data_IF_239721933867
#
_entry.id   IF_239721933867
#
_cell.length_a   1.000
_cell.length_b   1.000
_cell.length_c   1.000
_cell.angle_alpha   90.00
_cell.angle_beta   90.00
_cell.angle_gamma   90.00
#
_symmetry.space_group_name_H-M   'P 1'
#
loop_
_entity.id
_entity.type
_entity.pdbx_description
1 polymer ?
#
# COMPACT_ATOMS: atom_id res chain seq x y z
N UNK A 1 2.55 -3.72 9.12
CA UNK A 1 3.22 -3.20 10.46
C UNK A 1 2.65 -2.99 11.89
N UNK A 2 1.74 -2.84 11.85
CA UNK A 2 1.86 -2.41 13.57
C UNK A 2 1.64 -3.66 14.18
N UNK A 3 0.87 -5.07 13.40
CA UNK A 3 1.15 -6.52 13.82
C UNK A 3 2.53 -6.61 14.16
N UNK A 4 3.30 -6.60 13.28
CA UNK A 4 4.69 -6.65 13.41
C UNK A 4 5.44 -6.30 13.90
N UNK A 5 5.42 -4.85 14.73
CA UNK A 5 6.01 -4.36 15.35
C UNK A 5 5.88 -4.91 16.89
N UNK A 6 4.23 -5.39 16.90
CA UNK A 6 3.79 -5.58 18.33
C UNK A 6 5.02 -7.47 18.44
N UNK A 7 5.15 -8.29 17.67
CA UNK A 7 5.18 -9.52 17.76
C UNK A 7 7.03 -8.82 18.04
N UNK A 8 7.57 -8.22 17.18
CA UNK A 8 8.97 -7.71 17.24
C UNK A 8 9.16 -7.43 18.96
N UNK A 9 8.27 -6.13 19.50
CA UNK A 9 8.77 -5.92 20.65
C UNK A 9 8.61 -7.21 21.64
N UNK A 10 7.44 -7.68 21.40
CA UNK A 10 7.34 -9.16 22.55
C UNK A 10 8.91 -9.90 22.72
N UNK A 11 9.73 -10.40 21.59
CA UNK A 11 11.12 -10.81 21.72
C UNK A 11 11.73 -10.11 21.85
N UNK A 12 12.33 -8.54 21.77
CA UNK A 12 13.10 -7.80 21.87
C UNK A 12 12.78 -6.58 23.36
N UNK A 13 14.15 -6.14 23.80
CA UNK A 13 13.83 -4.96 24.55
C UNK A 13 13.64 -3.55 23.53
N UNK A 14 13.73 -4.10 22.22
CA UNK A 14 13.22 -2.63 21.49
C UNK A 14 11.75 -1.94 21.34
N UNK A 15 12.13 -0.61 21.17
CA UNK A 15 11.20 -0.05 20.48
C UNK A 15 10.66 0.38 19.40
N UNK A 16 9.74 0.21 18.37
CA UNK A 16 9.13 0.46 17.01
C UNK A 16 8.35 1.71 16.97
N UNK A 17 8.82 3.07 16.53
CA UNK A 17 7.65 3.89 16.44
C UNK A 17 7.69 3.39 15.05
N UNK A 18 6.36 3.81 14.44
CA UNK A 18 6.10 4.07 13.11
C UNK A 18 5.45 5.33 12.49
N UNK A 19 5.39 5.96 11.66
CA UNK A 19 5.10 6.66 10.96
C UNK A 19 4.40 6.27 9.46
N UNK A 20 3.15 6.74 9.24
CA UNK A 20 2.18 5.84 8.12
C UNK A 20 2.21 7.06 6.94
N UNK A 21 2.20 6.67 5.98
CA UNK A 21 1.88 7.59 4.62
C UNK A 21 2.01 7.47 3.56
N UNK A 22 2.18 8.06 2.22
CA UNK A 22 2.61 7.67 0.83
C UNK A 22 3.55 7.55 0.79
N UNK A 23 4.23 6.47 0.06
CA UNK A 23 5.94 6.57 -0.55
C UNK A 23 6.61 7.69 -0.50
N UNK A 24 6.08 8.29 -1.59
CA UNK A 24 7.05 9.79 -1.99
C UNK A 24 6.62 11.14 -0.67
N UNK A 25 5.71 11.21 0.25
CA UNK A 25 5.80 11.77 1.44
C UNK A 25 6.69 11.60 1.92
N UNK A 26 7.01 10.00 2.74
CA UNK A 26 8.19 9.84 3.30
C UNK A 26 9.37 9.59 2.71
N UNK A 27 9.87 9.77 1.56
CA UNK A 27 11.07 10.42 0.53
C UNK A 27 11.57 11.18 0.50
N UNK A 28 10.40 12.26 0.33
CA UNK A 28 10.50 13.89 0.92
C UNK A 28 10.89 14.35 2.03
N UNK A 29 10.39 13.70 3.10
CA UNK A 29 11.03 13.89 4.30
C UNK A 29 12.32 13.50 5.17
N UNK A 30 12.23 12.15 4.50
CA UNK A 30 14.30 11.41 4.84
C UNK A 30 15.04 12.66 3.77
N UNK A 31 14.69 13.30 2.69
CA UNK A 31 15.16 14.13 2.07
C UNK A 31 15.66 14.96 2.83
N UNK A 32 14.69 15.58 3.64
CA UNK A 32 14.88 17.08 4.44
C UNK A 32 15.37 16.69 5.53
N UNK A 33 15.72 15.31 6.53
CA UNK A 33 16.62 14.66 7.15
C UNK A 33 15.54 14.66 8.71
N UNK A 34 14.22 14.15 7.88
CA UNK A 34 13.76 13.01 9.22
C UNK A 34 14.43 12.28 9.83
N UNK A 35 14.08 11.99 11.16
CA UNK A 35 15.01 11.49 11.88
C UNK A 35 14.88 9.33 11.98
N UNK A 36 14.13 9.25 10.37
CA UNK A 36 13.70 7.94 10.42
C UNK A 36 15.42 7.00 10.52
N UNK A 37 14.94 5.37 11.09
CA UNK A 37 16.08 4.73 11.23
C UNK A 37 16.07 3.41 9.75
N UNK A 38 14.43 3.40 9.74
CA UNK A 38 14.66 2.90 8.43
C UNK A 38 13.09 3.12 7.72
N UNK A 39 13.39 2.41 6.62
CA UNK A 39 12.27 3.11 5.54
C UNK A 39 11.80 1.82 4.61
N UNK A 40 10.37 1.57 4.48
CA UNK A 40 9.32 0.87 3.85
C UNK A 40 8.29 1.09 3.54
N UNK A 41 8.83 1.00 1.85
CA UNK A 41 7.80 1.40 0.73
C UNK A 41 7.46 0.36 0.23
N UNK A 42 6.25 1.00 -0.69
CA UNK A 42 5.79 0.29 -1.38
C UNK A 42 6.25 0.14 -3.01
N UNK A 43 7.03 0.10 -3.27
CA UNK A 43 7.79 0.21 -4.47
C UNK A 43 9.22 -0.52 -3.76
N UNK A 44 10.03 -0.59 -5.42
CA UNK A 44 11.32 -0.93 -5.18
C UNK A 44 12.30 0.08 -5.54
N UNK A 45 11.47 1.15 -6.61
CA UNK A 45 12.46 2.42 -6.89
C UNK A 45 12.82 3.54 -5.99
N UNK A 46 11.84 3.42 -5.08
CA UNK A 46 12.11 4.66 -4.23
C UNK A 46 13.46 4.51 -2.93
N UNK A 47 13.40 3.00 -2.59
CA UNK A 47 14.53 2.73 -1.57
C UNK A 47 15.79 2.36 -2.58
N UNK A 48 15.94 2.30 -4.01
CA UNK A 48 16.94 2.17 -4.61
C UNK A 48 17.64 3.34 -5.07
N UNK A 49 16.61 4.45 -5.12
CA UNK A 49 16.73 6.21 -5.32
C UNK A 49 17.65 6.75 -4.01
N UNK A 50 16.91 6.15 -2.88
CA UNK A 50 17.53 6.41 -1.45
C UNK A 50 19.17 5.95 -1.52
N UNK A 51 19.50 5.21 -1.70
CA UNK A 51 20.82 4.17 -2.08
C UNK A 51 21.17 4.96 -2.79
N UNK A 52 20.91 5.18 -4.02
CA UNK A 52 21.94 5.76 -4.95
C UNK A 52 22.14 7.05 -4.82
N UNK A 53 21.55 7.88 -3.71
CA UNK A 53 21.69 9.20 -3.31
C UNK A 53 22.53 9.31 -1.90
N UNK A 54 23.23 8.07 -1.35
CA UNK A 54 24.17 8.12 -0.58
C UNK A 54 23.14 8.00 0.96
N UNK A 55 21.68 8.52 0.91
CA UNK A 55 21.11 8.68 1.94
C UNK A 55 20.53 7.19 2.74
N UNK A 56 20.60 6.56 2.12
CA UNK A 56 20.25 5.09 2.69
C UNK A 56 21.37 4.34 3.22
N UNK A 57 21.54 3.54 4.12
CA UNK A 57 22.70 2.23 3.61
C UNK A 57 22.70 0.93 2.70
N UNK A 58 23.95 1.21 2.47
CA UNK A 58 24.49 0.44 1.32
C UNK A 58 23.79 -0.96 1.03
N UNK A 59 23.55 -1.81 0.29
CA UNK A 59 23.46 -2.95 0.30
C UNK A 59 22.16 -3.74 1.14
N UNK A 60 21.53 -2.59 2.38
CA UNK A 60 20.41 -3.08 3.01
C UNK A 60 19.24 -3.15 2.81
N UNK A 61 18.83 -2.92 1.22
CA UNK A 61 17.70 -3.13 0.83
C UNK A 61 17.09 -4.36 0.17
N UNK A 62 16.13 -5.01 0.57
CA UNK A 62 15.16 -6.40 0.33
C UNK A 62 13.69 -5.94 0.00
N UNK A 63 13.41 -6.91 -0.57
CA UNK A 63 11.89 -7.25 -0.85
C UNK A 63 11.03 -8.02 0.24
N UNK A 64 10.42 -7.47 0.90
CA UNK A 64 9.66 -8.34 1.74
C UNK A 64 8.25 -8.72 1.67
N UNK A 65 7.78 -7.80 0.65
CA UNK A 65 6.05 -8.22 0.24
C UNK A 65 5.65 -8.27 -1.27
N UNK A 66 4.44 -8.64 -1.99
CA UNK A 66 4.45 -8.06 -3.10
C UNK A 66 2.97 -7.99 -2.34
N UNK A 67 2.16 -6.32 -3.10
CA UNK A 67 1.42 -5.70 -2.74
C UNK A 67 0.23 -6.48 -3.79
N UNK A 68 -0.97 -5.97 -3.62
CA UNK A 68 -2.34 -6.63 -4.20
C UNK A 68 -3.13 -5.54 -3.94
N UNK A 69 -3.38 -4.76 -5.57
CA UNK A 69 -4.68 -3.42 -5.53
C UNK A 69 -6.07 -4.31 -5.96
N UNK A 70 -7.03 -3.94 -5.10
CA UNK A 70 -8.50 -4.42 -5.39
C UNK A 70 -9.23 -2.98 -5.71
N UNK A 71 -10.15 -3.19 -6.32
CA UNK A 71 -11.29 -2.52 -6.29
C UNK A 71 -12.45 -2.29 -5.63
N UNK A 72 -13.03 -2.24 -4.73
CA UNK A 72 -13.71 -2.48 -3.42
C UNK A 72 -14.85 -1.50 -3.30
N UNK A 73 -16.00 -2.12 -2.72
CA UNK A 73 -17.00 -1.27 -2.22
C UNK A 73 -17.11 -1.87 -0.66
N UNK A 74 -17.74 -1.31 0.16
CA UNK A 74 -18.41 -2.09 1.42
C UNK A 74 -19.67 -2.81 1.34
N UNK A 75 -20.09 -1.92 -0.19
CA UNK A 75 -21.93 -2.93 0.06
C UNK A 75 -21.94 -4.58 -0.71
N UNK A 76 -22.41 -5.16 0.47
CA UNK A 76 -22.02 -7.18 -0.15
C UNK A 76 -23.37 -6.86 -1.36
N UNK A 77 -22.43 -8.08 -1.78
CA UNK A 77 -23.61 -8.77 -2.91
C UNK A 77 -23.17 -8.00 -4.59
N UNK A 78 -22.37 -6.88 -4.48
CA UNK A 78 -22.61 -6.33 -5.91
C UNK A 78 -21.67 -7.37 -6.98
N UNK A 79 -22.58 -8.14 -7.82
CA UNK A 79 -22.81 -8.94 -8.62
C UNK A 79 -21.35 -8.80 -9.64
N UNK A 80 -20.88 -7.50 -9.93
CA UNK A 80 -19.97 -7.59 -11.31
C UNK A 80 -19.04 -5.64 -10.94
N UNK A 81 -18.12 -5.98 -9.78
CA UNK A 81 -17.74 -4.24 -9.59
C UNK A 81 -16.74 -3.93 -10.97
N UNK A 82 -16.32 -4.77 -11.47
CA UNK A 82 -15.46 -4.37 -12.94
C UNK A 82 -16.19 -3.85 -13.68
N UNK A 83 -18.05 -4.10 -14.00
CA UNK A 83 -19.07 -3.57 -14.63
C UNK A 83 -19.71 -2.76 -14.46
N UNK A 84 -19.07 -2.00 -12.99
CA UNK A 84 -19.92 -0.68 -12.75
C UNK A 84 -18.76 0.53 -12.77
N UNK A 85 -17.28 0.14 -12.86
CA UNK A 85 -16.70 0.86 -13.50
C UNK A 85 -16.86 1.62 -15.06
N UNK A 86 -17.11 0.60 -15.80
CA UNK A 86 -17.61 0.90 -17.25
C UNK A 86 -19.07 1.17 -17.44
N UNK A 87 -20.02 1.71 -15.86
CA UNK A 87 -21.44 1.70 -16.33
C UNK A 87 -21.76 2.97 -15.30
N UNK A 88 -21.52 4.09 -15.78
CA UNK A 88 -21.21 5.40 -15.41
C UNK A 88 -23.05 5.67 -15.01
N UNK A 89 -23.77 5.36 -15.54
CA UNK A 89 -25.30 5.66 -15.48
C UNK A 89 -26.08 5.37 -14.33
N UNK A 90 -25.56 4.51 -13.23
CA UNK A 90 -25.72 4.03 -12.48
C UNK A 90 -24.82 4.26 -11.01
N UNK A 91 -23.84 5.02 -11.07
CA UNK A 91 -23.00 6.08 -10.38
C UNK A 91 -23.18 7.05 -9.70
N UNK A 92 -24.12 7.43 -8.26
CA UNK A 92 -24.48 8.62 -8.18
C UNK A 92 -23.16 9.54 -7.33
N UNK A 93 -22.31 8.45 -6.86
CA UNK A 93 -21.04 8.62 -6.05
C UNK A 93 -19.42 8.76 -6.67
N UNK A 94 -18.73 8.97 -5.83
CA UNK A 94 -17.13 8.78 -6.46
C UNK A 94 -16.14 7.69 -6.35
N UNK A 95 -15.40 7.32 -7.35
CA UNK A 95 -14.24 6.34 -6.89
C UNK A 95 -13.21 7.08 -6.45
N UNK A 96 -12.50 6.34 -5.39
CA UNK A 96 -11.73 7.15 -5.08
C UNK A 96 -10.36 5.95 -4.93
N UNK A 97 -9.49 6.45 -5.34
CA UNK A 97 -7.83 6.33 -6.09
C UNK A 97 -6.66 7.35 -4.95
N UNK A 98 -5.64 6.55 -4.62
CA UNK A 98 -4.45 7.03 -3.90
C UNK A 98 -3.92 8.41 -5.28
N UNK A 99 -3.32 9.07 -4.83
CA UNK A 99 -2.56 10.25 -5.87
C UNK A 99 -1.59 9.48 -5.87
N UNK A 100 -1.44 9.22 -7.52
CA UNK A 100 -0.35 8.41 -8.49
C UNK A 100 1.14 9.21 -8.64
N UNK A 101 1.52 10.49 -7.98
CA UNK A 101 2.60 11.03 -8.09
C UNK A 101 3.42 10.41 -6.42
N UNK A 102 2.26 10.32 -5.47
CA UNK A 102 2.90 9.58 -4.36
C UNK A 102 2.49 8.57 -3.92
N UNK A 103 1.66 7.43 -4.48
CA UNK A 103 1.73 6.47 -3.78
C UNK A 103 1.94 5.31 -5.05
N UNK A 104 2.30 4.29 -4.55
CA UNK A 104 2.70 2.85 -5.65
C UNK A 104 1.26 1.93 -6.32
N UNK A 105 0.33 2.45 -5.41
CA UNK A 105 -1.18 1.87 -5.17
C UNK A 105 -2.16 2.96 -6.18
N UNK A 106 -1.69 4.03 -6.27
CA UNK A 106 -2.53 5.28 -6.91
C UNK A 106 -1.77 5.14 -8.41
N UNK A 107 -0.30 4.52 -8.61
CA UNK A 107 -0.02 4.52 -10.03
C UNK A 107 -0.61 3.00 -10.54
N UNK A 108 -0.35 2.18 -9.84
CA UNK A 108 -1.11 1.00 -9.83
C UNK A 108 -2.78 0.90 -10.58
N UNK A 109 -3.39 2.17 -9.64
CA UNK A 109 -5.15 2.28 -9.88
C UNK A 109 -5.18 3.13 -11.40
N UNK A 110 -4.22 4.15 -11.85
CA UNK A 110 -3.74 4.69 -12.97
C UNK A 110 -3.54 4.35 -14.08
N UNK A 111 -2.55 2.68 -13.63
CA UNK A 111 -2.37 1.93 -14.89
C UNK A 111 -3.62 0.85 -15.07
N UNK A 112 -4.53 0.52 -14.42
CA UNK A 112 -5.58 -0.13 -14.82
C UNK A 112 -7.01 0.93 -15.23
N UNK A 113 -6.84 1.91 -14.71
CA UNK A 113 -8.25 2.46 -15.42
C UNK A 113 -7.65 3.08 -17.01
N UNK A 114 -6.18 3.36 -17.22
CA UNK A 114 -5.67 3.63 -18.32
C UNK A 114 -5.45 2.06 -19.63
N UNK A 115 -5.16 1.13 -19.13
CA UNK A 115 -5.40 -0.46 -19.22
C UNK A 115 -7.03 -0.64 -19.94
N UNK A 116 -7.79 -0.52 -19.07
CA UNK A 116 -9.06 -0.60 -19.39
C UNK A 116 -10.07 0.13 -20.32
N UNK A 117 -8.80 1.39 -20.39
CA UNK A 117 -9.84 2.94 -21.67
C UNK A 117 -10.88 3.49 -21.01
N UNK A 118 -10.66 3.76 -19.30
CA UNK A 118 -11.21 4.23 -18.35
C UNK A 118 -11.44 5.62 -18.32
N UNK A 119 -10.43 5.82 -18.85
CA UNK A 119 -9.88 7.15 -17.91
C UNK A 119 -10.25 8.35 -18.30
N UNK A 120 -11.20 8.78 -19.63
CA UNK A 120 -11.74 9.66 -19.91
C UNK A 120 -13.10 9.19 -19.15
N UNK A 121 -13.80 8.86 -19.22
CA UNK A 121 -14.96 7.94 -18.95
C UNK A 121 -14.61 8.47 -17.18
N UNK A 122 -13.84 7.91 -16.54
CA UNK A 122 -14.09 8.03 -15.14
C UNK A 122 -13.48 9.34 -14.60
N UNK A 123 -12.74 10.38 -15.45
CA UNK A 123 -12.34 11.71 -14.89
C UNK A 123 -12.36 12.55 -14.26
N UNK A 124 -14.48 12.35 -14.51
CA UNK A 124 -15.13 13.49 -12.92
C UNK A 124 -15.39 12.72 -12.12
N UNK A 125 -15.24 11.49 -11.67
CA UNK A 125 -15.85 10.97 -10.88
C UNK A 125 -14.85 10.87 -9.60
N UNK A 126 -13.63 10.52 -10.09
CA UNK A 126 -12.12 10.06 -9.50
C UNK A 126 -11.66 11.13 -8.35
N UNK A 127 -11.98 10.89 -7.13
CA UNK A 127 -11.92 11.41 -5.71
C UNK A 127 -9.97 10.86 -5.33
N UNK A 128 -9.03 11.76 -5.49
CA UNK A 128 -7.59 11.63 -5.18
C UNK A 128 -7.37 11.47 -3.60
N UNK A 129 -7.36 10.50 -2.95
CA UNK A 129 -6.69 10.38 -1.52
C UNK A 129 -5.17 10.62 -1.80
N UNK A 130 -4.63 11.40 -0.43
CA UNK A 130 -2.83 11.64 -0.54
C UNK A 130 -1.83 10.17 -0.36
N UNK A 131 -2.77 9.25 0.40
CA UNK A 131 -2.09 7.80 0.75
C UNK A 131 -3.00 7.03 0.52
N UNK A 132 -2.98 5.40 0.46
CA UNK A 132 -3.62 4.39 0.31
C UNK A 132 -4.70 3.99 1.41
N UNK A 133 -4.50 4.35 2.95
CA UNK A 133 -5.31 4.50 3.56
C UNK A 133 -5.83 5.30 3.67
N UNK A 134 -6.26 6.60 3.25
CA UNK A 134 -6.74 7.87 3.11
C UNK A 134 -8.04 7.18 2.22
N UNK A 135 -7.69 6.51 1.23
CA UNK A 135 -8.69 6.29 -0.22
C UNK A 135 -9.34 5.22 0.74
N UNK A 136 -8.65 4.12 1.58
CA UNK A 136 -9.69 3.30 2.06
C UNK A 136 -10.74 3.90 2.99
N UNK A 137 -10.37 4.93 3.62
CA UNK A 137 -11.43 5.70 4.66
C UNK A 137 -12.61 6.20 4.00
N UNK A 138 -12.22 7.00 2.82
CA UNK A 138 -12.80 7.18 2.00
C UNK A 138 -13.99 6.36 1.38
N UNK A 139 -13.89 5.28 0.86
CA UNK A 139 -14.71 4.63 0.63
C UNK A 139 -15.62 3.22 1.55
N UNK A 140 -14.70 3.38 2.96
CA UNK A 140 -15.31 2.54 4.08
C UNK A 140 -16.48 3.74 4.57
N UNK A 141 -16.11 4.95 4.80
CA UNK A 141 -17.08 5.83 5.49
C UNK A 141 -18.21 6.09 4.55
N UNK A 142 -18.24 5.61 3.32
CA UNK A 142 -19.05 5.82 2.12
C UNK A 142 -19.13 7.33 1.61
N UNK A 143 -18.26 7.81 1.77
CA UNK A 143 -17.61 9.19 0.81
C UNK A 143 -17.30 8.33 -0.63
N UNK A 144 -16.85 7.76 -0.89
CA UNK A 144 -16.69 7.10 -2.37
C UNK A 144 -17.35 5.59 -2.39
N UNK A 145 -18.25 5.69 -3.59
CA UNK A 145 -19.06 4.14 -3.72
C UNK A 145 -18.31 3.21 -3.71
N UNK A 146 -17.23 3.33 -4.83
CA UNK A 146 -16.03 1.88 -4.98
C UNK A 146 -14.48 3.07 -4.53
N UNK A 147 -13.28 2.01 -4.65
CA UNK A 147 -11.71 2.66 -4.27
C UNK A 147 -11.41 1.53 -4.65
N UNK A 148 -9.54 1.88 -5.52
CA UNK A 148 -8.86 1.03 -5.41
C UNK A 148 -7.80 1.09 -4.33
N UNK A 149 -8.03 0.50 -3.45
CA UNK A 149 -7.28 0.06 -2.32
C UNK A 149 -6.49 -1.30 -1.97
N UNK A 150 -5.65 -1.38 -1.07
CA UNK A 150 -4.51 -2.35 -1.02
C UNK A 150 -5.55 -3.64 -0.73
N UNK A 151 -5.27 -4.48 -1.07
CA UNK A 151 -6.29 -6.05 -0.62
C UNK A 151 -5.91 -6.45 0.74
N UNK A 152 -5.06 -5.96 1.33
CA UNK A 152 -4.42 -6.22 2.96
C UNK A 152 -5.36 -5.37 3.61
N UNK A 153 -5.71 -4.03 3.49
CA UNK A 153 -6.70 -3.48 4.22
C UNK A 153 -8.38 -3.94 4.10
N UNK A 154 -8.72 -4.51 2.92
CA UNK A 154 -9.82 -5.60 3.28
C UNK A 154 -10.18 -6.61 3.76
N UNK A 155 -8.41 -7.26 3.83
CA UNK A 155 -8.58 -9.01 4.18
C UNK A 155 -7.73 -8.95 5.60
N UNK A 156 -8.18 -7.71 6.20
CA UNK A 156 -8.34 -7.28 7.62
C UNK A 156 -9.31 -8.02 8.86
N UNK A 157 -9.35 -9.01 9.60
CA UNK A 157 -10.26 -9.75 10.35
C UNK A 157 -10.72 -8.66 11.38
N UNK A 158 -10.57 -7.96 11.77
CA UNK A 158 -10.65 -6.74 12.64
C UNK A 158 -11.99 -5.78 11.86
N UNK A 159 -11.81 -5.63 10.46
CA UNK A 159 -12.50 -5.08 9.56
C UNK A 159 -13.70 -6.23 9.08
N UNK A 160 -14.14 -6.87 9.42
CA UNK A 160 -14.38 -8.01 9.13
C UNK A 160 -15.21 -7.82 7.60
N UNK A 161 -14.79 -8.16 6.77
CA UNK A 161 -14.45 -8.01 5.21
C UNK A 161 -16.28 -8.35 4.77
N UNK A 162 -17.24 -7.03 4.97
CA UNK A 162 -18.41 -7.00 4.32
C UNK A 162 -18.48 -5.84 3.22
N UNK A 163 -18.11 -6.55 2.64
CA UNK A 163 -18.17 -5.90 0.60
C UNK A 163 -18.19 -6.73 -0.08
N UNK A 164 -18.11 -6.06 -1.41
CA UNK A 164 -17.65 -6.54 -2.62
C UNK A 164 -16.26 -6.24 -3.17
N UNK A 165 -15.63 -7.15 -3.85
CA UNK A 165 -14.15 -6.45 -4.56
C UNK A 165 -13.87 -7.47 -5.92
N UNK A 166 -13.44 -6.70 -7.04
CA UNK A 166 -12.70 -6.98 -7.69
C UNK A 166 -11.17 -7.11 -8.22
N UNK A 167 -10.32 -8.21 -7.83
CA UNK A 167 -9.07 -8.27 -8.12
C UNK A 167 -8.56 -8.12 -9.75
N UNK A 168 -7.92 -6.93 -9.90
CA UNK A 168 -7.62 -6.45 -11.48
C UNK A 168 -6.36 -7.99 -12.06
N UNK A 169 -6.29 -8.09 -13.01
CA UNK A 169 -5.27 -9.11 -13.30
C UNK A 169 -4.17 -7.97 -13.37
N UNK A 170 -2.44 -9.15 -12.83
CA UNK A 170 -1.79 -8.51 -13.24
C UNK A 170 -0.77 -7.94 -13.92
N UNK A 171 -1.39 -8.16 -15.09
CA UNK A 171 -0.85 -7.92 -16.69
C UNK A 171 -1.36 -6.41 -16.86
N UNK A 172 -2.31 -5.51 -15.70
CA UNK A 172 -2.95 -4.27 -16.57
C UNK A 172 -2.55 -3.56 -15.14
N UNK A 173 -1.55 -3.76 -14.26
CA UNK A 173 -0.28 -3.05 -13.82
C UNK A 173 0.97 -3.14 -13.50
N UNK A 174 1.58 -2.21 -13.16
CA UNK A 174 3.30 -3.06 -12.60
C UNK A 174 3.13 -3.41 -11.18
N UNK A 175 4.32 -4.58 -11.00
CA UNK A 175 4.37 -5.01 -9.37
C UNK A 175 4.66 -4.07 -8.72
N UNK A 176 3.69 -4.06 -7.45
CA UNK A 176 3.74 -3.39 -6.04
C UNK A 176 4.73 -3.85 -5.19
N UNK A 177 6.30 -4.60 -5.28
CA UNK A 177 7.24 -4.27 -5.02
C UNK A 177 7.46 -3.77 -3.60
N UNK A 178 7.39 -4.46 -2.23
CA UNK A 178 7.57 -3.49 -1.14
C UNK A 178 8.77 -3.62 -0.60
N UNK A 179 9.64 -2.93 -0.61
CA UNK A 179 11.09 -2.72 -0.46
C UNK A 179 11.15 -1.97 0.88
N UNK A 180 12.39 -2.47 2.07
CA UNK A 180 12.88 -2.14 3.13
C UNK A 180 14.25 -1.52 2.61
N UNK A 181 14.35 -0.69 3.24
CA UNK A 181 16.09 -0.15 3.31
C UNK A 181 16.55 0.51 4.99
N UNK A 182 17.27 0.61 5.16
CA UNK A 182 18.04 0.95 6.37
C UNK A 182 18.77 2.27 6.48
N UNK A 183 18.41 3.50 6.79
CA UNK A 183 18.83 4.64 6.80
C UNK A 183 19.86 5.22 7.97
N UNK A 184 19.63 4.99 9.24
CA UNK A 184 20.87 4.43 10.00
C UNK A 184 21.14 3.22 9.83
N UNK A 185 22.44 3.24 10.57
CA UNK A 185 23.42 2.02 11.51
C UNK A 185 23.05 1.78 12.77
N UNK A 186 22.28 1.24 13.28
CA UNK A 186 21.84 1.22 14.63
C UNK A 186 21.61 -0.58 15.02
N UNK A 187 21.55 -0.91 15.86
CA UNK A 187 20.86 -2.08 16.48
C UNK A 187 20.03 -2.45 16.47
N UNK A 188 19.06 -2.18 17.21
CA UNK A 188 17.13 -1.58 17.18
C UNK A 188 16.76 -1.70 15.25
N UNK A 189 17.55 -1.03 14.44
CA UNK A 189 16.95 -1.31 13.09
C UNK A 189 17.13 -2.39 12.33
N UNK A 190 18.90 -2.83 13.01
CA UNK A 190 19.08 -4.18 12.27
C UNK A 190 18.20 -4.91 12.53
N UNK A 191 18.17 -5.22 13.93
CA UNK A 191 17.28 -6.40 14.23
C UNK A 191 16.07 -6.40 14.13
N UNK A 192 15.28 -5.50 13.37
CA UNK A 192 14.23 -5.47 13.13
C UNK A 192 13.90 -5.73 12.01
N UNK A 193 15.10 -4.99 10.70
CA UNK A 193 15.03 -5.54 9.69
C UNK A 193 15.35 -6.86 9.69
N UNK A 194 16.17 -7.43 10.21
CA UNK A 194 16.43 -9.23 10.34
C UNK A 194 15.00 -9.87 10.62
N UNK A 195 14.21 -9.03 11.77
CA UNK A 195 12.94 -9.78 12.06
C UNK A 195 11.74 -9.75 10.86
N UNK A 196 12.16 -8.98 10.58
CA UNK A 196 10.92 -8.68 9.20
C UNK A 196 10.97 -10.04 8.15
N UNK A 197 12.57 -10.75 8.23
CA UNK A 197 12.75 -11.67 7.30
C UNK A 197 12.64 -12.63 7.75
N UNK A 198 12.07 -12.64 9.03
CA UNK A 198 11.86 -14.45 10.02
C UNK A 198 10.63 -14.78 9.26
N UNK A 199 10.72 -16.36 10.03
CA UNK A 199 9.44 -17.36 9.84
C UNK A 199 7.97 -16.45 9.92
N UNK A 200 8.19 -16.13 11.56
CA UNK A 200 7.18 -14.89 12.00
C UNK A 200 6.24 -13.97 11.18
N UNK A 201 7.27 -13.21 10.87
CA UNK A 201 6.87 -12.07 10.23
C UNK A 201 6.45 -12.07 8.97
N UNK A 202 7.17 -13.39 8.01
CA UNK A 202 6.24 -13.47 7.06
C UNK A 202 4.85 -13.96 6.95
N UNK A 203 5.02 -15.10 7.67
CA UNK A 203 3.41 -15.55 8.02
C UNK A 203 2.51 -14.56 8.37
N UNK A 204 2.43 -13.17 8.98
CA UNK A 204 2.42 -12.16 9.46
C UNK A 204 1.99 -11.35 8.37
N UNK A 205 3.24 -11.14 7.27
CA UNK A 205 2.63 -10.55 6.07
C UNK A 205 1.58 -11.56 5.17
N UNK A 206 1.38 -13.36 5.02
CA UNK A 206 0.46 -13.85 4.31
C UNK A 206 -0.74 -13.44 4.45
N UNK A 207 -0.46 -13.39 5.72
CA UNK A 207 -2.02 -13.76 6.85
C UNK A 207 -2.59 -12.37 6.08
N UNK A 208 -1.99 -11.21 6.10
CA UNK A 208 -2.94 -9.92 5.65
C UNK A 208 -2.75 -9.39 4.40
N UNK A 209 -2.74 -10.69 3.35
CA UNK A 209 -2.93 -10.74 2.15
C UNK A 209 -1.85 -10.22 1.10
N UNK A 210 -1.09 -10.57 1.51
CA UNK A 210 0.43 -9.92 0.69
C UNK A 210 0.89 -11.24 0.22
N UNK A 211 1.61 -11.57 -1.11
CA UNK A 211 2.43 -12.12 -1.70
C UNK A 211 4.20 -11.92 -0.66
N UNK A 212 4.62 -13.08 -0.64
CA UNK A 212 5.95 -13.28 -0.36
C UNK A 212 6.75 -13.55 -1.43
N UNK A 213 8.02 -13.14 -1.54
CA UNK A 213 9.29 -13.29 -2.14
C UNK A 213 10.13 -15.14 -2.19
#
# INVERSE_FOLDING_TARGET
>A
MKVITAEFEKVTTHKVVTAFGSTGKHYAQIKNGAPFDAYFAADSATPARLENEGIAIPQTRFTYAYGKIVVWSPKPNIPNIRGLLSSLDNMSQHIAIANSRLSPYGLAASQIINNLNLSDHLSEKLVKGENISQTFQWVHSGNAELGFVAYSQINNPRLASEGSYWMPSQSLYSPIDQQAVLLKDNEAARDFMSFIKSSDARKVIQHHGYDLP
#
